data_IF_549276461158
#
_entry.id   IF_549276461158
#
_cell.length_a   1.000
_cell.length_b   1.000
_cell.length_c   1.000
_cell.angle_alpha   90.00
_cell.angle_beta   90.00
_cell.angle_gamma   90.00
#
_symmetry.space_group_name_H-M   'P 1'
#
loop_
_entity.id
_entity.type
_entity.pdbx_description
1 polymer ?
#
# COMPACT_ATOMS: atom_id res chain seq x y z
N UNK A 1 29.11 9.34 -39.35
CA UNK A 1 28.83 8.54 -38.76
C UNK A 1 28.28 7.64 -39.42
N UNK A 2 28.17 6.29 -39.69
CA UNK A 2 27.64 5.12 -40.74
C UNK A 2 26.18 4.78 -39.41
N UNK A 3 25.39 4.58 -40.50
CA UNK A 3 24.02 4.51 -39.38
C UNK A 3 23.86 3.49 -38.76
N UNK A 4 24.87 2.63 -38.16
CA UNK A 4 25.17 1.51 -37.75
C UNK A 4 25.58 1.95 -36.22
N UNK A 5 26.45 2.87 -36.45
CA UNK A 5 27.28 3.76 -35.23
C UNK A 5 26.79 4.71 -34.52
N UNK A 6 25.22 5.49 -35.24
CA UNK A 6 24.68 6.04 -34.45
C UNK A 6 23.37 5.14 -33.40
N UNK A 7 23.26 4.06 -34.40
CA UNK A 7 21.93 2.78 -33.70
C UNK A 7 23.19 2.27 -32.29
N UNK A 8 24.47 2.00 -32.47
CA UNK A 8 25.73 1.22 -31.59
C UNK A 8 25.28 2.63 -30.31
N UNK A 9 25.24 3.57 -30.52
CA UNK A 9 25.85 4.81 -29.41
C UNK A 9 24.33 4.83 -28.90
N UNK A 10 23.62 5.08 -29.43
CA UNK A 10 22.09 5.10 -28.63
C UNK A 10 22.00 3.86 -28.23
N UNK A 11 21.92 3.19 -28.31
CA UNK A 11 21.68 1.51 -28.00
C UNK A 11 22.77 1.54 -26.23
N UNK A 12 23.92 2.04 -26.37
CA UNK A 12 25.25 1.96 -25.75
C UNK A 12 24.88 3.47 -24.53
N UNK A 13 23.75 3.98 -24.74
CA UNK A 13 23.80 5.18 -23.93
C UNK A 13 22.14 4.94 -22.97
N UNK A 14 21.58 4.24 -24.15
CA UNK A 14 20.70 3.31 -22.82
C UNK A 14 20.69 2.39 -22.34
N UNK A 15 22.11 1.67 -22.46
CA UNK A 15 22.80 0.59 -21.81
C UNK A 15 22.79 2.04 -20.16
N UNK A 16 23.82 2.92 -20.76
CA UNK A 16 24.72 3.85 -19.69
C UNK A 16 23.72 4.50 -18.62
N UNK A 17 22.27 4.52 -19.46
CA UNK A 17 21.20 5.12 -18.59
C UNK A 17 20.85 4.42 -17.29
N UNK A 18 21.97 4.22 -16.58
CA UNK A 18 21.15 3.42 -15.60
C UNK A 18 20.05 3.96 -14.57
N UNK A 19 18.92 3.59 -14.25
CA UNK A 19 17.73 4.17 -13.53
C UNK A 19 18.42 5.20 -12.64
N UNK A 20 18.63 6.05 -12.59
CA UNK A 20 19.23 6.60 -11.14
C UNK A 20 17.74 6.65 -10.29
N UNK A 21 18.01 5.33 -9.12
CA UNK A 21 17.01 5.11 -8.06
C UNK A 21 16.71 6.83 -7.43
N UNK A 22 15.53 7.19 -7.75
CA UNK A 22 14.93 8.40 -7.30
C UNK A 22 13.80 8.30 -6.76
N UNK A 23 13.44 8.14 -5.55
CA UNK A 23 12.51 8.50 -4.68
C UNK A 23 11.72 9.47 -4.87
N UNK A 24 10.31 8.86 -4.89
CA UNK A 24 9.40 9.55 -5.69
C UNK A 24 9.25 11.32 -5.51
N UNK A 25 8.89 12.02 -6.04
CA UNK A 25 9.13 13.59 -5.47
C UNK A 25 8.74 13.95 -4.82
N UNK A 26 7.37 13.25 -4.52
CA UNK A 26 6.80 13.93 -3.23
C UNK A 26 6.70 12.93 -2.15
N UNK A 27 7.80 12.05 -1.95
CA UNK A 27 8.39 11.67 -0.86
C UNK A 27 9.23 12.35 0.11
N UNK A 28 8.67 13.37 0.96
CA UNK A 28 9.58 14.55 1.41
C UNK A 28 9.12 14.56 3.05
N UNK A 29 10.04 15.32 3.97
CA UNK A 29 9.55 15.41 5.37
C UNK A 29 8.61 16.47 5.13
N UNK A 30 7.42 16.14 5.97
CA UNK A 30 5.81 16.69 6.41
C UNK A 30 4.76 16.32 5.26
N UNK A 31 4.90 14.79 4.29
CA UNK A 31 4.20 14.67 3.47
C UNK A 31 3.42 13.74 4.37
N UNK A 32 1.91 13.33 3.86
CA UNK A 32 0.87 12.62 4.59
C UNK A 32 -0.07 11.77 3.90
N UNK A 33 -0.62 10.65 4.23
CA UNK A 33 -1.52 9.63 3.14
C UNK A 33 -2.33 9.09 4.57
N UNK A 34 -3.24 9.54 4.08
CA UNK A 34 -4.40 8.79 5.30
C UNK A 34 -6.01 7.73 4.72
N UNK A 35 -5.59 6.79 4.67
CA UNK A 35 -6.67 5.90 4.13
C UNK A 35 -7.91 5.68 5.21
N UNK A 36 -9.16 5.39 4.80
CA UNK A 36 -10.07 4.98 5.74
C UNK A 36 -10.78 4.14 5.18
N UNK A 37 -11.10 3.10 5.84
CA UNK A 37 -12.49 2.34 5.97
C UNK A 37 -13.96 2.60 6.70
N UNK A 38 -14.92 3.28 6.18
CA UNK A 38 -16.38 3.93 6.73
C UNK A 38 -16.61 3.16 6.60
N UNK A 39 -17.71 3.19 8.05
CA UNK A 39 -18.94 2.84 8.34
C UNK A 39 -19.66 2.86 8.00
N UNK A 40 -20.82 2.56 7.37
CA UNK A 40 -22.11 2.84 6.71
C UNK A 40 -23.52 3.30 7.82
N UNK A 41 -23.59 4.27 7.17
CA UNK A 41 -24.34 4.97 8.30
C UNK A 41 -26.36 4.55 8.77
N UNK A 42 -26.20 3.49 8.32
CA UNK A 42 -27.51 2.50 8.43
C UNK A 42 -27.42 2.07 9.77
N UNK A 43 -26.41 1.56 10.25
CA UNK A 43 -25.86 1.47 11.72
C UNK A 43 -25.96 0.00 12.35
N UNK A 44 -25.91 -0.99 11.12
CA UNK A 44 -25.89 -2.22 11.16
C UNK A 44 -25.08 -2.75 11.80
N UNK A 45 -25.44 -3.41 13.52
CA UNK A 45 -24.42 -3.73 14.22
C UNK A 45 -23.66 -5.08 13.49
N UNK A 46 -23.35 -5.64 12.05
CA UNK A 46 -22.93 -6.95 11.72
C UNK A 46 -21.76 -6.11 10.98
N UNK A 47 -21.86 -4.93 10.76
CA UNK A 47 -20.50 -4.49 9.74
C UNK A 47 -19.73 -4.00 10.47
N UNK A 48 -18.94 -4.93 10.99
CA UNK A 48 -17.62 -4.89 11.72
C UNK A 48 -16.01 -4.90 11.27
N UNK A 49 -15.07 -4.31 11.51
CA UNK A 49 -13.79 -4.83 11.44
C UNK A 49 -13.28 -5.06 13.06
N UNK A 50 -12.49 -6.19 13.15
CA UNK A 50 -11.67 -6.82 13.87
C UNK A 50 -10.54 -6.46 13.79
N UNK A 51 -9.76 -6.24 15.01
CA UNK A 51 -8.44 -6.25 14.95
C UNK A 51 -7.72 -6.25 16.61
N UNK A 52 -7.16 -8.43 16.26
CA UNK A 52 -6.41 -8.47 16.73
C UNK A 52 -5.18 -7.97 17.12
N UNK A 53 -5.31 -7.66 18.95
CA UNK A 53 -3.56 -6.56 19.02
C UNK A 53 -3.31 -7.74 20.11
N UNK A 54 -1.73 -7.26 20.41
CA UNK A 54 -0.67 -8.29 21.50
C UNK A 54 -0.74 -7.29 22.22
N UNK A 55 -1.16 -6.72 23.62
CA UNK A 55 -0.83 -5.79 24.54
C UNK A 55 0.47 -5.38 24.44
N UNK A 56 1.62 -6.23 24.77
CA UNK A 56 3.16 -6.22 24.66
C UNK A 56 3.34 -5.50 23.33
N UNK A 57 2.82 -5.63 22.53
CA UNK A 57 3.01 -4.57 21.19
C UNK A 57 2.81 -3.49 20.44
N UNK A 58 1.98 -3.28 21.84
CA UNK A 58 1.02 -1.79 21.52
C UNK A 58 1.26 -0.82 22.02
N UNK A 59 1.15 0.60 21.32
CA UNK A 59 1.88 2.00 22.26
C UNK A 59 1.41 2.43 23.22
N UNK A 60 1.98 2.44 24.46
CA UNK A 60 1.46 2.76 25.98
C UNK A 60 0.36 3.21 26.34
N UNK A 61 0.17 4.74 25.31
CA UNK A 61 -0.95 4.68 25.75
C UNK A 61 -2.85 4.04 25.40
N UNK A 62 -2.34 3.12 24.16
CA UNK A 62 -3.63 2.47 24.36
C UNK A 62 -3.45 1.18 24.94
N UNK A 63 -2.29 0.84 25.15
CA UNK A 63 -2.37 -0.66 26.17
C UNK A 63 -2.56 -0.43 27.57
N UNK A 64 -2.19 1.00 28.05
CA UNK A 64 -2.71 1.58 29.55
C UNK A 64 -4.46 1.41 29.40
N UNK A 65 -5.04 2.18 28.16
CA UNK A 65 -6.27 2.25 28.55
C UNK A 65 -7.25 0.70 28.05
N UNK A 66 -5.99 -0.53 27.61
CA UNK A 66 -6.66 -1.43 27.06
C UNK A 66 -6.57 -2.49 28.90
N UNK A 67 -5.50 -2.34 29.20
CA UNK A 67 -5.33 -2.84 30.75
C UNK A 67 -6.22 -2.11 31.80
N UNK A 68 -6.84 -1.12 31.33
CA UNK A 68 -7.74 -0.65 32.30
C UNK A 68 -9.09 -1.24 32.48
N UNK A 69 -9.18 -2.49 31.74
CA UNK A 69 -10.11 -3.52 31.74
C UNK A 69 -9.79 -4.55 32.43
N UNK A 70 -10.55 -5.25 33.00
CA UNK A 70 -10.17 -6.05 34.56
C UNK A 70 -9.96 -7.32 33.91
N UNK A 71 -10.70 -7.49 32.63
CA UNK A 71 -10.74 -8.86 31.68
C UNK A 71 -9.94 -9.10 30.51
N UNK A 72 -8.50 -7.78 30.61
CA UNK A 72 -7.61 -7.89 29.46
C UNK A 72 -6.84 -7.92 30.21
N UNK A 73 -6.13 -9.29 29.75
CA UNK A 73 -4.73 -9.90 29.73
C UNK A 73 -3.53 -9.23 28.79
N UNK A 74 -2.49 -9.42 29.46
CA UNK A 74 -1.05 -8.76 28.95
C UNK A 74 -1.08 -9.67 28.14
N UNK A 75 -1.11 -11.08 28.18
CA UNK A 75 -0.19 -12.21 28.15
C UNK A 75 -1.08 -12.80 26.82
N UNK A 76 -2.42 -12.47 26.83
CA UNK A 76 -3.22 -12.75 26.05
C UNK A 76 -3.51 -11.75 24.11
N UNK A 77 -4.48 -12.15 23.23
CA UNK A 77 -4.26 -11.56 21.97
C UNK A 77 -5.82 -10.92 22.74
N UNK A 78 -6.21 -9.59 22.14
CA UNK A 78 -7.75 -8.43 22.17
C UNK A 78 -7.59 -8.50 20.84
N UNK A 79 -9.29 -8.99 21.11
CA UNK A 79 -9.93 -8.74 19.95
C UNK A 79 -10.93 -7.28 20.19
N UNK A 80 -10.44 -6.48 19.30
CA UNK A 80 -11.19 -4.53 19.24
C UNK A 80 -11.86 -5.32 18.14
N UNK A 81 -13.11 -4.96 18.50
CA UNK A 81 -14.45 -4.93 17.34
C UNK A 81 -14.73 -3.39 17.26
N UNK A 82 -14.51 -3.36 15.95
CA UNK A 82 -14.83 -1.56 15.48
C UNK A 82 -15.91 -1.64 14.65
N UNK A 83 -17.10 -0.86 15.01
CA UNK A 83 -17.98 -0.07 14.23
C UNK A 83 -18.42 0.62 13.82
N UNK A 84 -17.26 2.05 14.35
CA UNK A 84 -16.59 3.10 13.73
C UNK A 84 -16.02 3.54 12.42
N UNK A 85 -15.60 4.31 12.06
CA UNK A 85 -14.49 4.45 10.81
C UNK A 85 -13.19 3.74 11.39
N UNK A 86 -12.67 3.65 10.72
CA UNK A 86 -10.96 3.21 10.91
C UNK A 86 -9.90 3.87 9.81
N UNK A 87 -9.52 4.71 10.50
CA UNK A 87 -8.28 5.75 9.76
C UNK A 87 -6.68 5.24 10.00
N UNK A 88 -6.31 4.97 8.73
CA UNK A 88 -4.92 4.27 8.60
C UNK A 88 -3.96 6.29 7.76
N UNK A 89 -2.98 6.42 8.69
CA UNK A 89 -2.01 7.25 8.16
C UNK A 89 -1.01 7.00 8.74
N UNK A 90 -0.16 7.46 7.42
CA UNK A 90 1.23 7.55 7.25
C UNK A 90 1.86 9.04 7.06
N UNK A 91 2.80 9.72 7.46
CA UNK A 91 3.71 10.74 7.99
C UNK A 91 5.03 10.48 7.99
N UNK A 92 5.61 11.02 6.69
CA UNK A 92 6.65 11.15 6.72
C UNK A 92 7.31 12.40 7.17
N UNK A 93 8.02 12.20 8.30
CA UNK A 93 8.64 13.21 9.57
C UNK A 93 9.50 13.80 8.60
N UNK A 94 10.44 12.72 8.37
CA UNK A 94 12.30 13.25 7.83
C UNK A 94 12.71 12.72 6.85
N UNK A 95 13.34 12.81 5.97
CA UNK A 95 13.92 11.93 4.88
C UNK A 95 15.36 12.55 5.00
N UNK A 96 16.25 11.86 4.93
CA UNK A 96 17.85 11.85 5.24
C UNK A 96 18.82 10.56 4.74
N UNK A 97 19.66 10.90 3.79
CA UNK A 97 20.54 10.19 3.21
C UNK A 97 19.76 9.45 2.50
N UNK A 98 19.72 7.86 2.70
CA UNK A 98 19.25 6.77 2.59
C UNK A 98 17.94 6.25 3.69
N UNK A 99 17.55 7.14 3.88
CA UNK A 99 16.48 6.57 5.46
C UNK A 99 15.44 7.94 5.31
N UNK A 100 14.31 7.24 5.61
CA UNK A 100 12.99 7.70 5.77
C UNK A 100 12.23 7.80 7.23
N UNK A 101 12.01 8.17 7.82
CA UNK A 101 10.91 8.12 9.15
C UNK A 101 9.75 8.38 8.94
N UNK A 102 9.04 7.71 9.37
CA UNK A 102 7.21 7.13 8.88
C UNK A 102 6.95 7.30 10.42
N UNK A 103 5.78 8.24 10.71
CA UNK A 103 5.04 7.78 11.75
C UNK A 103 3.97 7.10 10.74
N UNK A 104 3.15 6.00 11.63
CA UNK A 104 1.83 5.50 11.42
C UNK A 104 1.05 5.58 12.38
N UNK A 105 -0.08 6.23 12.10
CA UNK A 105 -1.14 5.99 13.55
C UNK A 105 -2.52 5.63 12.65
N UNK A 106 -3.29 4.44 13.39
CA UNK A 106 -4.27 3.77 13.24
C UNK A 106 -5.23 4.06 14.47
N UNK A 107 -6.45 4.75 13.56
CA UNK A 107 -7.15 5.10 14.54
C UNK A 107 -8.82 4.57 14.59
N UNK A 108 -9.29 3.80 15.56
CA UNK A 108 -10.14 3.25 15.68
C UNK A 108 -11.39 3.91 16.29
N UNK A 109 -12.20 4.04 15.83
CA UNK A 109 -13.54 4.52 16.27
C UNK A 109 -14.81 3.83 16.74
N UNK A 110 -15.43 3.96 18.06
CA UNK A 110 -16.55 3.10 18.37
C UNK A 110 -16.56 1.79 18.24
N UNK A 111 -15.52 1.54 19.23
CA UNK A 111 -14.45 0.18 19.50
C UNK A 111 -14.92 -0.42 20.90
N UNK A 112 -15.46 -1.73 20.61
CA UNK A 112 -15.82 -2.65 21.61
C UNK A 112 -14.66 -3.58 21.77
N UNK A 113 -14.65 -3.87 23.11
CA UNK A 113 -13.10 -4.78 23.09
C UNK A 113 -14.09 -5.76 23.63
N UNK A 114 -13.78 -7.24 23.15
CA UNK A 114 -14.36 -8.49 23.32
C UNK A 114 -15.69 -8.68 22.86
N UNK A 115 -16.22 -7.77 21.93
CA UNK A 115 -17.91 -7.00 22.12
C UNK A 115 -18.56 -6.91 23.00
N UNK A 116 -17.86 -6.23 24.28
CA UNK A 116 -18.22 -6.33 25.66
C UNK A 116 -18.11 -4.48 26.19
N UNK A 117 -16.62 -4.53 26.02
CA UNK A 117 -16.63 -3.50 26.70
C UNK A 117 -16.45 -1.85 25.44
N UNK A 118 -17.39 -0.63 25.95
CA UNK A 118 -17.24 0.11 24.60
C UNK A 118 -15.97 0.83 25.10
N UNK A 119 -15.36 1.55 24.36
CA UNK A 119 -14.64 2.37 23.85
C UNK A 119 -14.83 3.45 22.78
N UNK A 120 -14.70 4.86 23.46
CA UNK A 120 -15.25 5.78 22.15
C UNK A 120 -14.57 5.66 20.79
N UNK A 121 -12.61 5.89 21.50
CA UNK A 121 -12.16 5.68 20.66
C UNK A 121 -10.40 4.96 20.87
N UNK A 122 -10.04 4.58 19.99
CA UNK A 122 -8.60 3.53 20.37
C UNK A 122 -7.65 4.23 19.32
N UNK A 123 -6.40 5.27 19.93
CA UNK A 123 -5.61 5.65 18.82
C UNK A 123 -4.08 4.81 19.43
N UNK A 124 -3.31 4.20 18.20
CA UNK A 124 -2.21 3.96 18.17
C UNK A 124 -1.03 4.41 17.36
N UNK A 125 -0.31 4.87 17.81
CA UNK A 125 0.98 5.27 17.02
C UNK A 125 2.75 4.82 16.73
N UNK A 126 3.51 4.51 15.90
CA UNK A 126 4.26 4.11 16.01
C UNK A 126 6.03 4.72 14.85
N UNK A 127 6.75 4.56 14.74
CA UNK A 127 7.54 5.41 13.49
C UNK A 127 8.50 4.44 13.42
N UNK A 128 8.19 4.15 12.20
CA UNK A 128 8.98 3.26 11.73
C UNK A 128 10.70 3.78 10.64
N UNK A 129 11.63 3.26 9.95
CA UNK A 129 12.13 3.76 9.70
C UNK A 129 12.35 2.91 8.28
N UNK A 130 12.37 3.59 7.28
CA UNK A 130 12.29 2.82 6.08
C UNK A 130 13.63 3.27 5.40
N UNK A 131 14.15 1.94 4.86
CA UNK A 131 15.83 2.03 3.83
C UNK A 131 14.99 2.52 2.69
N UNK A 132 15.33 3.05 2.18
CA UNK A 132 14.96 4.15 1.05
C UNK A 132 15.41 3.16 0.22
N UNK A 133 16.59 2.78 -0.16
CA UNK A 133 17.69 2.33 -1.09
C UNK A 133 16.82 0.27 -1.45
N UNK A 134 16.62 -0.35 -0.34
CA UNK A 134 15.81 -1.06 -0.46
C UNK A 134 14.01 -1.27 -0.58
N UNK A 135 13.79 -0.12 -0.16
CA UNK A 135 12.35 0.13 0.12
C UNK A 135 11.88 -0.89 0.84
N UNK A 136 12.30 -1.16 2.13
CA UNK A 136 11.68 -1.80 3.14
C UNK A 136 12.10 -1.30 4.63
N UNK A 137 11.12 -1.50 5.43
CA UNK A 137 11.15 -0.75 7.09
C UNK A 137 12.24 -2.17 7.72
N UNK A 138 13.00 -1.15 8.52
CA UNK A 138 14.27 -2.21 9.22
C UNK A 138 14.18 -1.42 10.63
N UNK A 139 14.64 -2.39 11.60
CA UNK A 139 14.42 -2.16 12.75
C UNK A 139 15.78 -1.72 13.72
N UNK A 140 15.95 -1.16 14.31
CA UNK A 140 17.02 -0.82 15.37
C UNK A 140 18.42 -1.41 14.96
N UNK A 141 18.11 -3.21 14.68
CA UNK A 141 19.13 -4.01 14.15
C UNK A 141 19.59 -3.96 13.20
N UNK A 142 18.89 -2.89 12.23
CA UNK A 142 18.93 -3.37 10.95
C UNK A 142 18.10 -4.30 10.31
N UNK A 143 18.01 -5.08 10.92
CA UNK A 143 16.65 -6.36 10.32
C UNK A 143 15.38 -5.96 9.60
N UNK A 144 15.11 -6.64 8.47
CA UNK A 144 14.03 -6.42 7.75
C UNK A 144 12.80 -6.68 8.47
N UNK A 145 11.44 -5.33 8.29
CA UNK A 145 10.19 -5.56 8.76
C UNK A 145 9.68 -6.18 7.82
N UNK A 146 9.46 -5.70 6.73
CA UNK A 146 9.04 -5.40 5.20
C UNK A 146 8.52 -4.65 4.77
N UNK A 147 7.68 -4.58 3.55
CA UNK A 147 8.24 -3.06 2.56
C UNK A 147 6.30 -2.31 3.38
N UNK A 148 7.02 -1.08 2.69
CA UNK A 148 5.51 -0.20 2.75
C UNK A 148 4.20 -0.22 2.84
N UNK A 149 3.49 -0.11 3.14
CA UNK A 149 1.88 -0.71 2.25
C UNK A 149 1.68 0.78 1.31
N UNK A 150 1.70 1.92 1.86
CA UNK A 150 1.06 2.83 1.03
C UNK A 150 2.24 3.07 0.22
N UNK A 151 3.20 2.81 -0.29
CA UNK A 151 4.01 3.01 -1.36
C UNK A 151 4.68 2.03 -2.11
N UNK A 152 5.02 1.91 -3.21
CA UNK A 152 5.87 1.08 -4.50
C UNK A 152 6.52 2.06 -4.99
N UNK A 153 7.75 1.96 -5.36
CA UNK A 153 8.83 2.28 -7.01
C UNK A 153 8.50 1.63 -8.00
N UNK A 154 7.26 2.77 -8.54
CA UNK A 154 7.13 2.73 -10.33
C UNK A 154 8.33 1.94 -11.22
N UNK A 155 9.64 2.31 -10.99
CA UNK A 155 10.30 2.16 -11.27
C UNK A 155 11.10 0.81 -11.06
N UNK A 156 10.84 0.34 -10.09
CA UNK A 156 11.59 -1.15 -9.34
C UNK A 156 10.23 -1.61 -8.40
N UNK A 157 9.35 -2.34 -8.85
CA UNK A 157 8.64 -3.11 -8.61
C UNK A 157 9.24 -4.47 -8.02
N UNK A 158 8.46 -4.53 -6.48
CA UNK A 158 8.81 -6.06 -5.95
C UNK A 158 8.97 -7.10 -6.87
N UNK A 159 10.08 -7.82 -6.65
CA UNK A 159 10.09 -9.44 -7.59
C UNK A 159 9.06 -9.92 -7.20
N UNK A 160 9.03 -11.21 -7.58
CA UNK A 160 8.05 -12.65 -7.49
C UNK A 160 8.62 -13.43 -6.33
N UNK A 161 8.19 -13.73 -5.03
CA UNK A 161 8.95 -14.64 -4.13
C UNK A 161 9.74 -13.40 -3.01
N UNK A 162 9.96 -11.91 -3.78
CA UNK A 162 10.63 -11.04 -2.00
C UNK A 162 9.44 -11.12 -1.50
N UNK A 163 10.09 -10.31 -0.27
CA UNK A 163 9.38 -10.24 1.16
C UNK A 163 8.78 -9.06 0.58
N UNK A 164 7.32 -9.19 1.54
CA UNK A 164 6.35 -8.40 2.02
C UNK A 164 6.10 -7.75 3.09
N UNK A 165 5.78 -8.89 4.41
CA UNK A 165 6.16 -8.66 5.32
C UNK A 165 6.97 -10.17 6.27
N UNK A 166 7.93 -9.53 6.76
CA UNK A 166 8.72 -10.63 8.14
C UNK A 166 7.78 -10.82 8.94
N UNK A 167 7.10 -12.45 9.30
CA UNK A 167 6.31 -12.86 10.23
C UNK A 167 7.79 -13.09 11.64
N UNK A 168 8.89 -13.26 11.58
CA UNK A 168 9.78 -13.55 12.62
C UNK A 168 9.21 -13.38 13.76
N UNK A 169 8.92 -11.84 13.68
CA UNK A 169 8.70 -11.30 15.20
C UNK A 169 7.71 -12.33 15.73
N UNK A 170 6.00 -12.20 15.03
CA UNK A 170 5.06 -12.94 15.63
C UNK A 170 5.26 -14.43 16.06
N UNK A 171 6.14 -14.79 14.87
CA UNK A 171 6.31 -16.70 15.03
C UNK A 171 7.03 -16.62 16.58
N UNK A 172 7.88 -15.79 17.36
CA UNK A 172 8.80 -15.88 18.37
C UNK A 172 7.34 -15.73 19.65
N UNK A 173 6.45 -14.92 19.46
CA UNK A 173 5.48 -15.05 20.16
C UNK A 173 4.38 -16.08 20.29
N UNK A 174 4.96 -16.95 19.52
CA UNK A 174 4.33 -18.28 19.41
C UNK A 174 3.23 -18.47 18.36
N UNK A 175 2.91 -17.76 17.22
CA UNK A 175 2.14 -17.92 16.48
C UNK A 175 2.45 -19.04 15.48
N UNK A 176 2.04 -19.78 14.73
CA UNK A 176 2.35 -20.56 13.69
C UNK A 176 1.94 -19.69 12.55
N UNK A 177 2.56 -19.21 11.65
CA UNK A 177 2.72 -19.26 10.21
C UNK A 177 3.61 -18.72 9.33
N UNK A 178 3.64 -18.37 8.14
CA UNK A 178 5.19 -17.92 7.20
C UNK A 178 5.34 -16.34 6.98
N UNK A 179 6.35 -16.28 6.91
CA UNK A 179 6.67 -14.56 5.97
C UNK A 179 5.55 -14.64 4.88
N UNK A 180 5.19 -13.32 4.74
CA UNK A 180 4.40 -12.73 3.25
C UNK A 180 5.23 -12.40 2.65
N UNK A 181 5.08 -12.97 1.02
CA UNK A 181 5.53 -12.72 -0.06
C UNK A 181 5.02 -11.92 -1.04
N UNK A 182 5.77 -11.42 -2.07
CA UNK A 182 5.22 -11.13 -3.23
C UNK A 182 4.54 -12.50 -4.10
N UNK A 183 3.19 -12.74 -4.31
CA UNK A 183 3.00 -13.67 -5.36
C UNK A 183 2.98 -12.98 -6.81
N UNK A 184 2.35 -11.88 -6.84
CA UNK A 184 1.80 -11.29 -7.95
C UNK A 184 2.24 -10.38 -8.16
N UNK A 185 3.28 -9.63 -9.62
CA UNK A 185 2.53 -8.28 -9.81
C UNK A 185 2.11 -7.74 -11.25
N UNK A 186 1.33 -7.28 -11.14
CA UNK A 186 1.14 -6.88 -12.78
C UNK A 186 0.42 -5.91 -12.50
N UNK A 187 0.06 -4.97 -14.35
CA UNK A 187 -0.70 -3.87 -14.71
C UNK A 187 -2.19 -4.12 -14.36
N UNK A 188 -3.08 -3.35 -13.91
CA UNK A 188 -4.53 -3.88 -13.60
C UNK A 188 -5.03 -4.30 -14.47
N UNK A 189 -5.98 -6.08 -14.51
CA UNK A 189 -7.32 -6.32 -14.96
C UNK A 189 -8.29 -5.38 -15.19
N UNK A 190 -8.20 -4.00 -14.68
CA UNK A 190 -9.30 -3.23 -15.13
C UNK A 190 -8.79 -2.09 -15.58
N UNK A 191 -8.08 -2.38 -17.05
CA UNK A 191 -7.47 -1.38 -17.71
C UNK A 191 -8.65 -0.17 -17.85
N UNK A 192 -9.86 -0.54 -18.21
CA UNK A 192 -11.03 0.53 -18.72
C UNK A 192 -11.31 0.86 -17.34
N UNK A 193 -11.27 0.59 -16.51
CA UNK A 193 -12.54 0.96 -15.30
C UNK A 193 -11.69 2.07 -14.17
N UNK A 194 -12.43 3.13 -13.98
CA UNK A 194 -11.99 4.23 -13.20
C UNK A 194 -12.29 3.87 -11.56
N UNK A 195 -11.31 3.86 -11.15
CA UNK A 195 -11.45 3.36 -9.82
C UNK A 195 -11.66 4.83 -8.85
N UNK A 196 -12.66 5.05 -7.84
CA UNK A 196 -12.91 5.87 -7.19
C UNK A 196 -12.57 5.15 -5.84
N UNK A 197 -12.27 6.58 -4.91
CA UNK A 197 -11.85 6.81 -3.37
C UNK A 197 -12.45 7.78 -3.35
N UNK A 198 -12.46 8.15 -1.69
CA UNK A 198 -12.83 9.26 -0.82
C UNK A 198 -12.33 10.53 -1.56
N UNK A 199 -10.66 10.30 -1.60
CA UNK A 199 -9.76 11.42 -1.71
C UNK A 199 -10.72 12.09 -3.26
N UNK A 200 -10.29 10.93 -4.33
CA UNK A 200 -10.40 11.68 -5.87
C UNK A 200 -10.56 10.17 -6.66
N UNK A 201 -10.86 10.49 -8.11
CA UNK A 201 -10.91 9.24 -9.01
C UNK A 201 -9.65 9.64 -9.44
N UNK A 202 -9.39 7.80 -9.59
CA UNK A 202 -7.83 7.72 -10.44
C UNK A 202 -8.35 6.64 -11.88
N UNK A 203 -7.40 7.22 -12.66
CA UNK A 203 -7.47 6.60 -14.19
C UNK A 203 -6.40 5.38 -14.09
N UNK A 204 -6.71 4.57 -15.20
CA UNK A 204 -5.76 3.36 -15.40
C UNK A 204 -4.88 3.74 -16.02
N UNK A 205 -3.78 3.49 -15.99
CA UNK A 205 -3.45 2.02 -15.29
C UNK A 205 -3.02 1.64 -14.37
N UNK A 206 -3.29 0.85 -13.47
CA UNK A 206 -3.11 0.84 -11.69
C UNK A 206 -1.36 -0.59 -11.57
N UNK A 207 -0.78 -0.02 -10.96
CA UNK A 207 0.01 -1.45 -10.27
C UNK A 207 -0.49 -2.29 -9.24
N UNK A 208 -1.05 -3.69 -9.62
CA UNK A 208 -1.45 -4.50 -8.44
C UNK A 208 -0.30 -5.39 -8.16
N UNK A 209 -0.61 -5.72 -6.92
CA UNK A 209 0.24 -6.34 -5.85
C UNK A 209 -0.57 -7.29 -5.08
N UNK A 210 -0.11 -8.78 -5.30
CA UNK A 210 -0.85 -9.86 -4.28
C UNK A 210 0.08 -10.21 -3.65
N UNK A 211 0.03 -10.69 -1.95
CA UNK A 211 1.05 -11.64 -1.65
C UNK A 211 0.39 -13.14 -1.81
N UNK A 212 1.37 -13.86 -1.62
CA UNK A 212 1.00 -15.38 -1.18
C UNK A 212 -0.12 -15.28 0.40
N UNK A 213 -0.78 -16.27 0.20
CA UNK A 213 -2.07 -16.75 1.05
C UNK A 213 -1.20 -17.81 2.10
N UNK A 214 -0.94 -17.19 3.51
CA UNK A 214 -0.23 -17.95 4.39
C UNK A 214 -1.48 -18.04 5.87
N UNK A 215 -1.15 -19.38 6.10
CA UNK A 215 -2.20 -20.18 7.29
C UNK A 215 -1.43 -19.12 8.56
N UNK A 216 -2.70 -18.82 9.26
CA UNK A 216 -2.19 -18.08 10.57
C UNK A 216 -2.97 -18.73 12.06
N UNK A 217 -2.16 -19.24 12.78
CA UNK A 217 -2.66 -20.02 13.79
C UNK A 217 -1.81 -19.49 15.15
N UNK A 218 -2.96 -18.95 16.08
CA UNK A 218 -2.52 -18.49 17.56
C UNK A 218 -3.03 -19.30 18.98
N UNK A 219 -2.42 -20.02 19.69
CA UNK A 219 -3.06 -20.61 20.97
C UNK A 219 -3.26 -19.76 21.92
N UNK A 220 -4.61 -19.41 22.33
CA UNK A 220 -5.38 -19.35 23.01
C UNK A 220 -5.15 -19.97 24.70
N UNK A 221 -5.32 -19.81 25.63
CA UNK A 221 -6.04 -20.35 26.84
C UNK A 221 -6.95 -20.97 26.83
N UNK A 222 -8.15 -20.98 26.19
CA UNK A 222 -9.22 -21.48 25.86
C UNK A 222 -9.63 -21.89 24.81
N UNK A 223 -8.61 -22.17 23.65
CA UNK A 223 -8.73 -22.21 22.31
C UNK A 223 -7.40 -22.23 21.37
N UNK A 224 -7.75 -21.46 20.28
CA UNK A 224 -7.22 -20.95 19.31
C UNK A 224 -7.68 -20.25 18.52
N UNK A 225 -6.73 -18.93 17.95
CA UNK A 225 -7.32 -18.30 16.76
C UNK A 225 -6.33 -19.11 15.25
N UNK A 226 -7.82 -19.25 14.28
CA UNK A 226 -7.20 -19.43 13.22
C UNK A 226 -7.44 -18.52 12.02
N UNK A 227 -6.65 -17.98 10.84
CA UNK A 227 -7.13 -17.45 9.72
C UNK A 227 -6.10 -17.92 8.20
N UNK A 228 -6.76 -17.52 7.90
CA UNK A 228 -5.81 -17.31 6.03
C UNK A 228 -5.47 -15.98 6.00
N UNK A 229 -4.31 -15.73 6.24
CA UNK A 229 -3.58 -13.96 5.67
C UNK A 229 -3.44 -13.74 4.33
N UNK A 230 -3.64 -12.85 3.54
CA UNK A 230 -4.01 -12.61 2.73
C UNK A 230 -4.12 -10.51 1.91
N UNK A 231 -2.62 -10.49 1.74
CA UNK A 231 -2.98 -8.91 1.00
C UNK A 231 -2.95 -8.68 -0.29
N UNK A 232 -3.69 -7.54 -1.11
CA UNK A 232 -3.92 -7.04 -2.25
C UNK A 232 -3.64 -5.71 -2.27
N UNK A 233 -2.87 -4.80 -2.98
CA UNK A 233 -2.62 -3.68 -2.82
C UNK A 233 -3.21 -3.23 -4.46
N UNK A 234 -3.78 -2.12 -4.72
CA UNK A 234 -3.34 -1.00 -5.70
C UNK A 234 -2.96 0.37 -5.68
N UNK A 235 -2.06 0.74 -6.40
CA UNK A 235 -1.28 1.47 -6.79
C UNK A 235 -1.36 2.70 -7.49
N UNK A 236 -1.17 3.92 -7.99
CA UNK A 236 -1.18 4.72 -9.00
C UNK A 236 0.17 4.17 -9.55
N UNK A 237 0.00 4.34 -10.91
CA UNK A 237 0.79 4.01 -11.59
C UNK A 237 2.25 5.39 -11.50
N UNK A 238 1.51 6.30 -11.82
CA UNK A 238 2.61 7.67 -11.50
C UNK A 238 3.65 7.79 -10.41
N UNK A 239 2.77 8.12 -9.88
CA UNK A 239 3.42 8.45 -8.23
C UNK A 239 3.42 6.94 -7.19
N UNK A 240 3.58 5.62 -7.56
CA UNK A 240 3.74 4.56 -6.32
C UNK A 240 2.65 4.94 -5.39
N UNK A 241 2.27 5.76 -5.13
CA UNK A 241 0.89 5.59 -3.71
C UNK A 241 -0.59 4.32 -4.19
N UNK A 242 -0.32 4.27 -2.58
CA UNK A 242 -1.59 2.98 -2.92
C UNK A 242 -2.90 3.80 -2.77
N UNK A 243 -3.78 3.04 -3.83
CA UNK A 243 -4.89 4.02 -4.13
C UNK A 243 -6.31 3.22 -3.24
N UNK A 244 -6.06 1.72 -2.90
CA UNK A 244 -6.56 0.92 -2.34
C UNK A 244 -5.97 -0.08 -1.66
N UNK A 245 -6.49 -0.68 -0.98
CA UNK A 245 -6.13 -2.14 -1.04
C UNK A 245 -6.64 -3.04 0.67
N UNK A 246 -6.78 -4.16 0.28
CA UNK A 246 -7.09 -5.38 1.37
C UNK A 246 -6.10 -6.41 1.65
N UNK A 247 -5.78 -6.41 3.07
CA UNK A 247 -4.38 -6.22 3.60
C UNK A 247 -4.71 -6.92 5.45
N UNK A 248 -4.24 -7.82 5.65
CA UNK A 248 -4.99 -8.62 7.31
C UNK A 248 -3.40 -8.20 7.99
N UNK A 249 -2.02 -8.13 7.60
CA UNK A 249 -0.72 -7.79 8.50
C UNK A 249 -0.47 -6.75 7.51
N UNK A 250 0.25 -6.08 7.71
CA UNK A 250 1.21 -5.31 7.26
C UNK A 250 2.62 -4.92 8.48
N UNK A 251 3.68 -4.46 7.87
CA UNK A 251 5.08 -4.30 8.86
C UNK A 251 4.08 -3.19 9.62
N UNK A 252 3.29 -2.19 9.17
CA UNK A 252 3.19 -1.62 10.15
C UNK A 252 1.75 -1.62 11.21
N UNK A 253 0.80 -1.96 10.68
CA UNK A 253 0.09 -2.75 11.99
C UNK A 253 0.79 -3.65 12.49
N UNK A 254 2.10 -4.41 12.65
CA UNK A 254 2.59 -5.15 13.20
C UNK A 254 2.95 -4.00 14.51
N UNK A 255 3.90 -3.07 13.87
CA UNK A 255 4.57 -1.91 15.12
C UNK A 255 3.62 -1.54 15.17
N UNK A 256 2.62 -1.06 15.21
CA UNK A 256 1.14 -0.96 16.03
C UNK A 256 0.65 -1.79 17.24
N UNK A 257 1.66 -3.09 17.10
CA UNK A 257 0.79 -4.10 17.94
C UNK A 257 -0.38 -5.00 17.23
N UNK A 258 -0.92 -4.65 16.06
CA UNK A 258 -1.97 -5.50 15.27
C UNK A 258 -1.41 -6.68 14.60
N UNK A 259 -1.93 -7.93 15.37
CA UNK A 259 -1.34 -8.96 14.59
C UNK A 259 -2.07 -9.66 13.38
N UNK A 260 -3.22 -8.95 13.12
CA UNK A 260 -4.32 -9.54 11.99
C UNK A 260 -5.17 -8.56 12.76
N UNK A 261 -5.80 -8.30 11.16
CA UNK A 261 -6.84 -6.79 11.37
C UNK A 261 -7.54 -6.74 10.06
N UNK A 262 -9.03 -6.64 10.21
CA UNK A 262 -9.70 -6.31 8.68
C UNK A 262 -9.45 -5.70 8.25
N UNK A 263 -9.56 -5.48 6.72
CA UNK A 263 -9.49 -4.23 5.78
C UNK A 263 -11.17 -4.05 4.99
N UNK A 264 -12.28 -4.38 5.69
CA UNK A 264 -13.27 -4.11 4.51
C UNK A 264 -13.99 -2.39 5.05
N UNK A 265 -13.82 -2.11 4.07
CA UNK A 265 -15.09 -0.89 3.48
C UNK A 265 -16.14 -1.49 3.06
N UNK A 266 -17.15 -1.10 4.49
CA UNK A 266 -18.57 -1.40 4.11
C UNK A 266 -19.25 -0.21 3.13
N UNK A 267 -19.11 1.54 3.23
CA UNK A 267 -19.54 2.27 2.62
C UNK A 267 -18.98 2.24 1.11
N UNK A 268 -17.54 1.69 0.71
CA UNK A 268 -17.57 1.21 -0.41
C UNK A 268 -18.23 0.22 -1.33
N UNK A 269 -18.22 -0.93 -0.28
CA UNK A 269 -18.78 -2.20 -1.04
C UNK A 269 -20.36 -1.76 -1.31
N UNK A 270 -20.45 -1.19 -0.56
CA UNK A 270 -21.71 -0.55 -0.80
C UNK A 270 -22.25 0.09 -2.52
N UNK A 271 -21.57 1.25 -2.39
CA UNK A 271 -21.36 1.90 -3.44
C UNK A 271 -21.05 1.18 -4.88
N UNK A 272 -19.94 -0.02 -4.67
CA UNK A 272 -20.12 -1.28 -5.61
C UNK A 272 -20.86 -1.95 -5.96
N UNK A 273 -21.56 -2.38 -5.11
CA UNK A 273 -22.79 -2.96 -5.04
C UNK A 273 -23.71 -1.97 -6.06
N UNK A 274 -23.78 -0.74 -6.10
CA UNK A 274 -24.84 -0.30 -6.39
C UNK A 274 -24.27 0.00 -7.71
N UNK A 275 -23.16 -0.08 -8.32
CA UNK A 275 -22.78 0.24 -9.44
C UNK A 275 -23.12 -0.97 -10.43
N UNK A 276 -22.88 -2.25 -9.88
CA UNK A 276 -23.02 -3.16 -10.02
C UNK A 276 -24.62 -3.95 -10.14
N UNK A 277 -25.57 -3.36 -9.58
CA UNK A 277 -26.91 -3.49 -10.02
C UNK A 277 -27.52 -2.40 -10.65
N UNK A 278 -26.78 -1.39 -10.91
CA UNK A 278 -26.76 -0.04 -12.44
C UNK A 278 -26.13 -0.91 -13.67
N UNK A 279 -25.25 -1.70 -13.72
CA UNK A 279 -25.16 -2.25 -14.66
C UNK A 279 -23.59 -1.66 -15.60
N UNK A 280 -22.99 -0.90 -14.62
CA UNK A 280 -22.11 0.19 -14.28
C UNK A 280 -20.57 -0.93 -14.77
N UNK A 281 -19.40 -0.95 -15.56
CA UNK A 281 -18.54 -1.78 -15.61
C UNK A 281 -17.28 -0.76 -15.45
N UNK A 282 -17.21 0.21 -15.78
CA UNK A 282 -15.80 0.94 -16.32
C UNK A 282 -15.82 1.73 -14.82
N UNK A 283 -16.86 1.77 -13.88
CA UNK A 283 -16.05 2.31 -12.71
C UNK A 283 -16.59 1.32 -11.62
N UNK A 284 -15.28 1.53 -10.24
CA UNK A 284 -15.46 0.66 -10.07
C UNK A 284 -15.01 1.35 -8.49
N UNK A 285 -15.24 0.81 -7.12
CA UNK A 285 -15.22 1.04 -5.80
C UNK A 285 -14.91 -0.26 -5.11
N UNK A 286 -13.41 -0.19 -4.77
CA UNK A 286 -12.95 -1.72 -3.49
C UNK A 286 -13.68 -1.71 -2.08
N UNK A 287 -13.74 -2.54 -1.95
CA UNK A 287 -14.29 -2.64 -0.67
C UNK A 287 -13.13 -2.74 0.63
N UNK A 288 -11.83 -2.29 0.09
CA UNK A 288 -10.44 -2.07 1.28
C UNK A 288 -10.58 -0.96 1.52
N UNK A 289 -9.27 -0.81 3.04
CA UNK A 289 -8.32 0.64 2.52
C UNK A 289 -9.02 1.63 1.40
N UNK A 290 -9.52 2.57 1.46
CA UNK A 290 -9.23 4.09 0.31
C UNK A 290 -8.90 4.84 0.63
N UNK A 291 -8.22 5.39 -0.07
CA UNK A 291 -7.53 6.59 -0.06
C UNK A 291 -8.92 7.62 0.68
N UNK A 292 -8.29 8.76 1.42
CA UNK A 292 -9.21 9.58 2.42
C UNK A 292 -8.84 11.32 2.05
N UNK A 293 -7.57 11.00 2.55
CA UNK A 293 -6.76 12.59 2.36
C UNK A 293 -5.29 12.25 2.17
N UNK A 294 -4.53 13.43 1.29
CA UNK A 294 -3.33 13.36 1.17
C UNK A 294 -2.97 15.06 0.69
N UNK A 295 -2.00 15.40 0.91
CA UNK A 295 -1.01 16.73 0.32
C UNK A 295 -0.04 16.44 -0.59
N UNK A 296 -0.08 14.71 -1.23
CA UNK A 296 0.61 14.34 -2.34
C UNK A 296 -0.04 15.82 -4.12
N UNK A 297 0.34 16.14 -4.38
CA UNK A 297 -0.20 16.52 -5.83
C UNK A 297 0.50 15.64 -6.93
N UNK A 298 -1.23 14.87 -7.26
CA UNK A 298 -1.31 13.93 -8.44
C UNK A 298 -1.36 14.55 -9.70
N UNK A 299 -0.65 13.78 -10.34
CA UNK A 299 -0.85 14.65 -11.65
C UNK A 299 -1.98 14.62 -12.59
N UNK A 300 -3.11 15.49 -13.13
CA UNK A 300 -4.19 15.89 -13.84
C UNK A 300 -4.11 15.34 -15.33
N UNK A 301 -4.23 14.59 -15.34
CA UNK A 301 -4.30 13.66 -16.56
C UNK A 301 -5.54 14.18 -17.02
N UNK A 302 -6.37 15.65 -17.70
CA UNK A 302 -7.39 15.72 -18.32
C UNK A 302 -7.89 15.27 -19.36
N UNK A 303 -9.18 15.42 -19.90
CA UNK A 303 -9.70 14.18 -20.83
C UNK A 303 -8.85 13.87 -22.27
N UNK A 304 -7.71 14.51 -22.36
CA UNK A 304 -7.04 14.39 -23.43
C UNK A 304 -6.09 14.40 -23.24
N UNK A 305 -5.12 14.39 -22.45
CA UNK A 305 -3.36 13.57 -22.13
C UNK A 305 -3.45 12.37 -21.61
N UNK A 306 -2.99 11.44 -22.49
CA UNK A 306 -2.31 10.29 -22.46
C UNK A 306 -1.36 9.98 -21.11
N UNK A 307 -1.13 9.26 -20.55
CA UNK A 307 -0.12 9.56 -19.69
C UNK A 307 1.55 10.04 -20.34
N UNK A 308 2.56 10.58 -19.38
CA UNK A 308 3.62 10.73 -19.62
C UNK A 308 4.60 9.54 -19.62
N UNK A 309 4.20 8.73 -20.04
CA UNK A 309 5.48 7.60 -19.67
C UNK A 309 6.60 8.07 -20.34
N UNK A 310 7.64 7.07 -20.16
CA UNK A 310 8.54 7.15 -20.40
C UNK A 310 9.22 6.54 -21.97
N UNK A 311 8.21 5.43 -22.40
CA UNK A 311 7.75 5.18 -23.40
C UNK A 311 7.48 6.39 -24.08
N UNK A 312 6.88 7.35 -24.23
CA UNK A 312 6.47 8.33 -25.16
C UNK A 312 7.36 9.49 -25.78
N UNK A 313 8.24 9.63 -24.31
CA UNK A 313 9.69 10.15 -24.87
C UNK A 313 10.62 9.12 -25.75
N UNK A 314 10.80 8.43 -25.06
CA UNK A 314 11.48 6.56 -26.38
C UNK A 314 10.79 6.93 -27.31
N UNK A 315 9.69 6.67 -27.48
CA UNK A 315 8.64 7.03 -29.11
C UNK A 315 8.87 8.09 -29.67
N UNK A 316 8.57 9.30 -29.22
CA UNK A 316 8.93 10.76 -29.44
C UNK A 316 10.40 10.90 -30.13
N UNK A 317 11.43 10.16 -29.08
CA UNK A 317 13.05 10.45 -30.03
C UNK A 317 13.36 8.94 -30.91
N UNK A 318 13.13 8.02 -30.68
CA UNK A 318 12.55 7.17 -31.73
C UNK A 318 12.19 7.66 -32.63
N UNK A 319 11.13 8.58 -33.08
CA UNK A 319 10.40 9.12 -34.41
C UNK A 319 11.71 10.12 -34.86
N UNK A 320 12.03 11.14 -33.87
CA UNK A 320 12.88 11.72 -34.31
C UNK A 320 14.42 11.47 -35.02
N UNK A 321 14.64 10.46 -33.86
CA UNK A 321 15.85 9.74 -34.84
C UNK A 321 15.45 8.76 -36.24
N UNK A 322 14.51 8.38 -36.31
CA UNK A 322 14.12 7.76 -37.54
C UNK A 322 14.10 8.54 -38.64
N UNK A 323 13.33 9.94 -38.36
CA UNK A 323 12.92 11.22 -39.33
C UNK A 323 14.46 11.81 -39.79
N UNK A 324 15.56 11.80 -38.83
CA UNK A 324 16.97 12.19 -39.23
C UNK A 324 17.60 11.42 -40.21
N UNK A 325 17.23 10.24 -39.86
CA UNK A 325 17.81 9.04 -40.56
C UNK A 325 16.97 8.95 -42.10
N UNK A 326 15.43 8.89 -42.52
CA UNK A 326 15.25 9.23 -43.54
C UNK A 326 15.75 10.52 -44.22
N UNK A 327 15.89 11.47 -43.67
CA UNK A 327 16.54 12.90 -44.11
C UNK A 327 17.59 12.80 -44.91
N UNK A 328 18.47 12.16 -43.87
CA UNK A 328 20.35 11.89 -44.48
C UNK A 328 20.08 10.92 -45.91
N UNK A 329 19.41 9.53 -45.83
CA UNK A 329 19.17 9.20 -46.98
C UNK A 329 18.54 9.01 -47.95
N UNK A 330 17.67 10.34 -48.24
CA UNK A 330 17.37 11.16 -49.18
C UNK A 330 18.04 12.45 -49.55
N UNK A 331 18.91 12.93 -48.81
CA UNK A 331 20.17 13.58 -49.23
C UNK A 331 20.88 13.13 -50.06
N UNK A 332 21.29 11.53 -49.77
CA UNK A 332 22.51 10.51 -50.28
C UNK A 332 22.23 10.49 -52.35
N UNK A 333 20.63 9.84 -51.66
CA UNK A 333 20.28 9.74 -53.12
C UNK A 333 20.03 10.69 -53.82
N UNK A 334 19.62 11.59 -53.74
CA UNK A 334 20.22 12.93 -54.48
C UNK A 334 21.39 13.66 -55.13
N UNK A 335 22.57 13.04 -54.57
CA UNK A 335 23.89 13.19 -55.03
C UNK A 335 24.37 11.82 -55.66
#
# INVERSE_FOLDING_TARGET
MDHKHALAFFLFSLFLAQPVYSIPSWFKGGTYIKYALLSPKDGDEKKVNIFEVYPPLIPPDAREKLLAINEVSEDELVSLVVRGDVFLTFRVLNVQNETAVVNTTLELNDVWVYNRYYLRRIVMSAILTLDLKRMVYIDDNGSVLGRPTFLVSPVDLPSKNSLLVNMSGVKRLGAMTKDILVDNVSYSPWEDAKLHTYYRTFEPPYICISSSQVPFYWKLSDGYYSTTIWNYYLYDFDTGVMITGLFDVTPEFLALGVINGDSYDYLAAEKRDELQKKGIKHELWNPGFNLYDTNIKFPDYGTKHSPPTPLRYFFTLSLVLLAVAFLKTELTKRR
#
